data_IF_261611912055
#
_entry.id   IF_261611912055
#
_cell.length_a   1.000
_cell.length_b   1.000
_cell.length_c   1.000
_cell.angle_alpha   90.00
_cell.angle_beta   90.00
_cell.angle_gamma   90.00
#
_symmetry.space_group_name_H-M   'P 1'
#
loop_
_entity.id
_entity.type
_entity.pdbx_description
1 polymer ?
#
# COMPACT_ATOMS: atom_id res chain seq x y z
N UNK A 1 -31.76 30.58 66.81
CA UNK A 1 -32.93 31.56 66.00
C UNK A 1 -32.05 32.64 66.52
N UNK A 2 -32.10 33.75 66.06
CA UNK A 2 -31.88 35.13 65.90
C UNK A 2 -30.66 35.62 64.89
N UNK A 3 -31.17 35.88 63.92
CA UNK A 3 -30.56 37.17 63.08
C UNK A 3 -30.09 38.41 63.80
N UNK A 4 -28.88 38.91 63.23
CA UNK A 4 -28.88 40.29 62.98
C UNK A 4 -28.28 40.31 61.86
N UNK A 5 -27.94 42.29 61.08
CA UNK A 5 -28.39 42.29 59.73
C UNK A 5 -27.78 42.99 58.77
N UNK A 6 -27.95 43.39 57.62
CA UNK A 6 -27.47 43.50 56.64
C UNK A 6 -27.12 45.44 56.64
N UNK A 7 -26.21 45.71 56.46
CA UNK A 7 -26.56 47.37 55.51
C UNK A 7 -25.97 47.18 54.05
N UNK A 8 -26.93 47.20 52.65
CA UNK A 8 -27.03 48.62 52.55
C UNK A 8 -26.06 49.61 51.79
N UNK A 9 -26.17 49.99 50.27
CA UNK A 9 -25.77 51.09 49.53
C UNK A 9 -25.07 50.22 48.37
N UNK A 10 -25.68 50.61 47.44
CA UNK A 10 -25.27 51.79 46.33
C UNK A 10 -24.24 52.02 45.63
N UNK A 11 -22.99 52.35 44.17
CA UNK A 11 -24.21 52.79 42.99
C UNK A 11 -22.57 52.21 42.11
N UNK A 12 -23.14 52.01 40.99
CA UNK A 12 -22.68 52.26 39.52
C UNK A 12 -21.22 51.84 39.29
N UNK A 13 -20.85 51.03 38.12
CA UNK A 13 -20.26 50.75 37.16
C UNK A 13 -20.78 49.74 36.29
N UNK A 14 -20.91 50.28 35.21
CA UNK A 14 -20.68 49.46 33.50
C UNK A 14 -20.07 49.35 32.77
N UNK A 15 -19.21 48.18 32.27
CA UNK A 15 -18.22 48.17 31.48
C UNK A 15 -18.77 46.54 30.88
N UNK A 16 -19.55 46.38 29.65
CA UNK A 16 -18.87 45.74 28.69
C UNK A 16 -17.46 45.04 28.60
N UNK A 17 -17.32 44.01 28.51
CA UNK A 17 -15.64 43.40 27.74
C UNK A 17 -15.52 42.06 27.50
N UNK A 18 -16.27 41.59 26.58
CA UNK A 18 -15.26 41.04 25.43
C UNK A 18 -14.41 39.34 26.06
N UNK A 19 -14.34 38.39 25.68
CA UNK A 19 -13.46 37.53 25.87
C UNK A 19 -12.77 37.17 25.09
N UNK A 20 -11.60 37.65 25.52
CA UNK A 20 -10.07 37.27 25.01
C UNK A 20 -9.62 36.43 25.31
N UNK A 21 -9.65 35.45 23.80
CA UNK A 21 -8.63 34.68 23.27
C UNK A 21 -7.18 34.86 24.18
N UNK A 22 -6.21 34.10 24.81
CA UNK A 22 -5.03 33.63 25.32
C UNK A 22 -4.39 32.59 25.30
N UNK A 23 -3.91 32.13 23.92
CA UNK A 23 -2.89 30.64 24.24
C UNK A 23 -1.80 31.99 24.80
N UNK A 24 -0.89 31.29 25.52
CA UNK A 24 0.14 31.67 26.17
C UNK A 24 1.37 31.29 24.98
N UNK A 25 1.89 32.53 24.37
CA UNK A 25 3.35 32.35 23.47
C UNK A 25 4.53 31.98 24.65
N UNK A 26 5.43 31.37 24.71
CA UNK A 26 6.81 31.32 24.57
C UNK A 26 7.44 32.24 23.53
N UNK A 27 7.92 33.44 24.17
CA UNK A 27 9.10 34.07 23.54
C UNK A 27 10.19 33.26 23.41
N UNK A 28 11.17 33.72 22.59
CA UNK A 28 12.48 32.80 22.82
C UNK A 28 13.60 32.21 21.53
N UNK A 29 13.34 33.05 20.83
CA UNK A 29 14.62 32.80 19.57
C UNK A 29 16.15 32.66 20.10
N UNK A 30 17.05 31.64 19.73
CA UNK A 30 18.02 32.28 19.38
C UNK A 30 18.51 31.97 17.68
N UNK A 31 18.89 32.94 17.13
CA UNK A 31 20.32 33.49 15.97
C UNK A 31 19.92 31.90 15.11
N UNK A 32 20.21 32.33 13.70
CA UNK A 32 20.21 31.69 12.62
C UNK A 32 22.16 32.45 12.95
N UNK A 33 22.77 31.23 12.42
CA UNK A 33 23.92 31.22 11.10
C UNK A 33 24.40 29.85 11.14
N UNK A 34 24.33 29.95 9.43
CA UNK A 34 25.36 29.65 8.81
C UNK A 34 26.14 28.64 9.21
N UNK A 35 25.69 27.81 7.95
CA UNK A 35 27.08 26.84 7.43
C UNK A 35 26.36 26.19 6.42
N UNK A 36 26.24 26.99 5.19
CA UNK A 36 26.11 26.21 4.04
C UNK A 36 27.59 25.86 3.75
N UNK A 37 27.73 24.39 3.70
CA UNK A 37 29.28 23.62 2.76
C UNK A 37 28.67 22.21 2.15
N UNK A 38 28.38 21.98 1.57
CA UNK A 38 28.76 20.62 0.47
C UNK A 38 29.09 18.83 1.12
N UNK A 39 28.07 18.55 0.40
CA UNK A 39 28.70 16.89 0.20
C UNK A 39 28.12 16.99 -1.72
N UNK A 40 28.58 17.49 -2.47
CA UNK A 40 28.67 17.81 -3.68
C UNK A 40 29.72 16.74 -4.34
N UNK A 41 30.32 15.58 -5.20
CA UNK A 41 31.17 14.73 -5.53
C UNK A 41 32.05 13.55 -4.75
N UNK A 42 31.56 12.58 -4.63
CA UNK A 42 32.41 11.17 -5.37
C UNK A 42 31.45 10.60 -6.09
N UNK A 43 31.19 9.86 -7.49
CA UNK A 43 32.36 10.44 -8.47
C UNK A 43 31.93 9.91 -9.67
N UNK A 44 31.95 10.41 -10.64
CA UNK A 44 31.60 10.21 -11.92
C UNK A 44 32.51 8.64 -11.99
N UNK A 45 31.55 7.51 -12.10
CA UNK A 45 31.64 5.98 -12.80
C UNK A 45 31.78 5.90 -13.51
N UNK A 46 32.73 6.05 -14.78
CA UNK A 46 32.78 6.03 -16.24
C UNK A 46 32.15 4.60 -16.04
N UNK A 47 31.25 3.88 -16.68
CA UNK A 47 30.85 2.74 -16.95
C UNK A 47 30.45 2.85 -18.80
N UNK A 48 32.27 2.63 -19.28
CA UNK A 48 32.23 2.21 -20.78
C UNK A 48 31.15 0.96 -21.15
N UNK A 49 30.70 1.78 -21.75
CA UNK A 49 30.63 0.38 -23.35
C UNK A 49 31.00 -0.66 -23.05
N UNK A 50 30.87 -1.82 -22.45
CA UNK A 50 31.33 -2.91 -23.05
C UNK A 50 30.29 -4.62 -23.16
N UNK A 51 30.54 -5.50 -24.60
CA UNK A 51 29.50 -6.40 -24.57
C UNK A 51 29.57 -7.15 -23.41
N UNK A 52 28.16 -7.84 -24.08
CA UNK A 52 28.32 -9.19 -23.99
C UNK A 52 28.57 -9.82 -23.01
N UNK A 53 27.73 -10.51 -21.57
CA UNK A 53 27.70 -11.38 -20.78
C UNK A 53 26.37 -11.99 -20.97
N UNK A 54 25.82 -12.92 -22.10
CA UNK A 54 24.75 -14.32 -22.16
C UNK A 54 24.27 -14.19 -20.80
N UNK A 55 23.16 -13.32 -20.45
CA UNK A 55 22.02 -13.76 -19.47
C UNK A 55 21.36 -14.93 -20.36
N UNK A 56 21.98 -16.41 -19.86
CA UNK A 56 21.18 -17.44 -20.08
C UNK A 56 19.63 -17.67 -19.63
N UNK A 57 19.01 -17.07 -20.46
CA UNK A 57 17.26 -17.12 -20.65
C UNK A 57 16.91 -18.55 -20.34
N UNK A 58 16.26 -19.02 -19.03
CA UNK A 58 16.13 -20.19 -18.38
C UNK A 58 15.13 -20.82 -20.13
N UNK A 59 15.10 -21.90 -20.54
CA UNK A 59 14.68 -22.14 -21.97
C UNK A 59 13.59 -22.81 -21.20
N UNK A 60 12.12 -22.26 -20.84
CA UNK A 60 11.19 -23.03 -20.58
C UNK A 60 10.45 -22.73 -21.56
N UNK A 61 10.24 -24.46 -22.01
CA UNK A 61 9.68 -25.61 -23.28
C UNK A 61 8.17 -24.99 -22.84
N UNK A 62 7.55 -24.38 -23.60
CA UNK A 62 6.30 -23.51 -23.99
C UNK A 62 5.48 -24.82 -24.23
N UNK A 63 4.63 -25.39 -23.37
CA UNK A 63 3.68 -26.09 -22.92
C UNK A 63 2.36 -25.56 -23.19
N UNK A 64 1.80 -25.14 -24.35
CA UNK A 64 0.37 -24.71 -24.46
C UNK A 64 -0.79 -25.12 -23.71
N UNK A 65 -0.86 -24.40 -22.25
CA UNK A 65 -1.90 -24.42 -21.20
C UNK A 65 -1.50 -24.19 -19.89
N UNK A 66 -0.73 -24.02 -19.55
CA UNK A 66 -0.50 -23.38 -18.10
C UNK A 66 -1.30 -21.25 -18.09
N UNK A 67 -2.22 -21.71 -17.74
CA UNK A 67 -3.06 -20.23 -17.30
C UNK A 67 -2.33 -19.80 -16.73
N UNK A 68 -1.42 -19.90 -15.72
CA UNK A 68 -0.82 -19.51 -14.42
C UNK A 68 0.66 -19.34 -14.52
N UNK A 69 1.51 -18.46 -14.41
CA UNK A 69 3.12 -18.58 -13.91
C UNK A 69 3.34 -18.70 -12.65
N UNK A 70 4.29 -18.66 -12.17
CA UNK A 70 4.79 -18.74 -10.69
C UNK A 70 5.93 -18.49 -10.43
N UNK A 71 6.62 -17.42 -9.41
CA UNK A 71 7.99 -17.35 -9.10
C UNK A 71 8.22 -17.30 -7.33
N UNK A 72 9.00 -18.24 -6.78
CA UNK A 72 8.73 -17.84 -5.53
C UNK A 72 9.95 -16.86 -5.37
N UNK A 73 9.60 -16.17 -4.42
CA UNK A 73 9.99 -15.09 -4.06
C UNK A 73 10.07 -14.73 -1.82
N UNK A 74 11.76 -14.13 -1.59
CA UNK A 74 11.84 -14.15 -0.22
C UNK A 74 11.68 -12.76 0.21
N UNK A 75 11.13 -12.73 1.08
CA UNK A 75 10.44 -10.96 1.92
C UNK A 75 11.12 -10.39 2.39
N UNK A 76 12.05 -9.86 2.77
CA UNK A 76 13.00 -8.85 3.60
C UNK A 76 12.19 -7.79 4.52
N UNK A 77 11.90 -8.08 5.82
CA UNK A 77 10.97 -7.32 6.69
C UNK A 77 12.23 -6.60 7.71
N UNK A 78 11.73 -5.39 7.99
CA UNK A 78 12.14 -4.48 8.76
C UNK A 78 11.62 -3.94 9.75
N UNK A 79 12.25 -4.48 10.74
CA UNK A 79 11.16 -4.31 12.35
C UNK A 79 12.08 -2.60 12.73
N UNK A 80 10.84 -1.49 12.80
CA UNK A 80 11.17 -0.57 13.73
C UNK A 80 10.72 -0.13 14.95
N UNK A 81 11.44 0.54 16.10
CA UNK A 81 10.55 0.18 17.17
C UNK A 81 9.84 2.23 17.05
N UNK A 82 8.70 2.28 17.43
CA UNK A 82 8.50 3.91 17.57
C UNK A 82 9.21 4.54 18.64
N UNK A 83 9.13 5.80 18.17
CA UNK A 83 9.79 7.17 19.21
C UNK A 83 8.31 7.60 20.36
N UNK A 84 8.66 7.19 21.49
CA UNK A 84 7.81 8.12 22.25
C UNK A 84 7.76 6.74 23.47
N UNK A 85 6.69 7.50 24.41
CA UNK A 85 5.77 6.47 25.25
C UNK A 85 4.07 5.77 25.36
N UNK A 86 4.30 5.95 23.80
CA UNK A 86 3.19 4.76 23.38
C UNK A 86 4.03 4.35 22.05
N UNK A 87 5.37 4.32 21.98
CA UNK A 87 6.18 2.94 20.91
C UNK A 87 5.10 1.78 20.68
N UNK A 88 4.94 1.52 19.36
CA UNK A 88 4.41 0.83 19.00
C UNK A 88 5.84 0.36 18.30
N UNK A 89 5.88 -1.31 18.06
CA UNK A 89 6.90 -1.59 16.69
C UNK A 89 6.14 -1.67 15.73
N UNK A 90 6.37 -1.75 14.61
CA UNK A 90 6.18 -1.73 13.47
C UNK A 90 7.19 -1.89 12.68
N UNK A 91 6.76 -3.01 11.67
CA UNK A 91 7.08 -4.26 10.72
C UNK A 91 6.95 -3.84 9.73
N UNK A 92 7.60 -3.72 8.64
CA UNK A 92 7.60 -3.51 6.96
C UNK A 92 8.24 -4.17 5.98
N UNK A 93 7.54 -4.56 4.82
CA UNK A 93 8.20 -5.33 4.20
C UNK A 93 9.27 -3.68 3.08
N UNK A 94 10.86 -4.52 3.07
CA UNK A 94 11.69 -3.23 2.59
C UNK A 94 12.54 -3.82 1.27
N UNK A 95 12.52 -5.35 1.14
CA UNK A 95 13.25 -6.00 0.07
C UNK A 95 12.22 -7.30 -0.44
N UNK A 96 12.07 -7.38 -1.70
CA UNK A 96 11.80 -8.63 -2.81
C UNK A 96 12.65 -9.79 -3.84
N UNK A 97 12.97 -10.84 -2.83
CA UNK A 97 14.42 -11.30 -3.79
C UNK A 97 13.62 -12.60 -4.48
N UNK A 98 13.68 -12.68 -5.75
CA UNK A 98 13.52 -13.89 -6.11
C UNK A 98 14.32 -14.82 -5.67
N UNK A 99 13.32 -16.26 -5.71
CA UNK A 99 14.77 -17.57 -5.41
C UNK A 99 16.18 -17.65 -6.28
N UNK A 100 16.71 -17.98 -5.23
CA UNK A 100 18.29 -17.98 -6.18
C UNK A 100 19.59 -17.11 -5.44
N UNK A 101 19.36 -15.90 -4.85
CA UNK A 101 20.07 -15.23 -4.21
C UNK A 101 20.47 -16.27 -2.49
N UNK A 102 21.67 -17.03 -2.11
CA UNK A 102 22.06 -17.19 -1.03
C UNK A 102 21.50 -16.49 0.56
N UNK A 103 22.06 -15.08 0.14
CA UNK A 103 22.33 -13.96 1.14
C UNK A 103 20.56 -14.27 2.13
N UNK A 104 19.27 -14.32 1.50
CA UNK A 104 18.27 -14.39 2.42
C UNK A 104 17.74 -15.59 2.49
N UNK A 105 18.20 -15.97 2.57
CA UNK A 105 17.99 -17.93 3.14
C UNK A 105 17.25 -17.74 4.63
N UNK A 106 17.15 -16.90 5.16
CA UNK A 106 16.21 -16.80 6.39
C UNK A 106 15.02 -16.12 6.61
N UNK A 107 14.82 -15.43 5.26
CA UNK A 107 13.62 -14.60 4.83
C UNK A 107 12.12 -15.29 4.44
N UNK A 108 11.28 -15.19 4.94
CA UNK A 108 9.69 -15.67 4.43
C UNK A 108 9.98 -15.77 2.92
N UNK A 109 9.16 -16.86 2.55
CA UNK A 109 8.96 -17.21 1.09
C UNK A 109 7.49 -17.02 0.66
N UNK A 110 7.44 -16.01 -0.26
CA UNK A 110 6.17 -16.28 -0.80
C UNK A 110 6.02 -16.84 -2.16
N UNK A 111 5.10 -16.68 -2.90
CA UNK A 111 4.84 -17.07 -4.31
C UNK A 111 4.17 -15.87 -4.91
N UNK A 112 4.96 -15.30 -5.94
CA UNK A 112 4.18 -14.40 -6.79
C UNK A 112 3.60 -15.26 -7.97
N UNK A 113 2.25 -14.96 -8.19
CA UNK A 113 1.54 -15.91 -9.14
C UNK A 113 0.46 -14.83 -10.18
N UNK A 114 0.63 -15.27 -11.78
CA UNK A 114 0.15 -14.50 -12.54
C UNK A 114 -0.97 -15.01 -13.19
N UNK A 115 -2.02 -14.14 -13.28
CA UNK A 115 -3.32 -14.42 -14.04
C UNK A 115 -3.34 -13.99 -15.30
N UNK A 116 -3.91 -14.30 -16.12
CA UNK A 116 -4.36 -13.82 -17.11
C UNK A 116 -5.21 -12.29 -17.56
N UNK A 117 -6.80 -12.98 -16.56
CA UNK A 117 -7.02 -11.77 -15.96
C UNK A 117 -6.98 -10.78 -15.54
N UNK A 118 -5.91 -10.53 -14.41
CA UNK A 118 -5.22 -9.65 -14.02
C UNK A 118 -4.25 -8.56 -14.89
N UNK A 119 -4.13 -9.18 -16.27
CA UNK A 119 -3.01 -8.28 -17.33
C UNK A 119 -3.33 -7.09 -17.18
N UNK A 120 -4.40 -6.20 -16.84
CA UNK A 120 -4.50 -4.74 -17.32
C UNK A 120 -4.13 -4.45 -15.65
N UNK A 121 -4.66 -5.02 -14.49
CA UNK A 121 -3.75 -4.50 -13.47
C UNK A 121 -1.91 -4.26 -13.81
N UNK A 122 -1.58 -5.39 -14.04
CA UNK A 122 0.29 -5.51 -14.19
C UNK A 122 0.47 -4.47 -15.21
N UNK A 123 -0.33 -3.89 -16.17
CA UNK A 123 0.22 -3.21 -17.19
C UNK A 123 0.04 -1.37 -16.58
N UNK A 124 -0.86 -1.75 -15.92
CA UNK A 124 -1.02 -0.09 -14.63
C UNK A 124 0.37 -0.13 -13.84
N UNK A 125 0.69 -0.87 -13.11
CA UNK A 125 2.01 -1.25 -12.32
C UNK A 125 3.10 -0.99 -13.05
N UNK A 126 3.47 -1.82 -13.95
CA UNK A 126 4.63 -1.24 -14.71
C UNK A 126 4.63 0.25 -15.59
N UNK A 127 4.14 0.54 -15.60
CA UNK A 127 3.95 2.05 -16.26
C UNK A 127 3.94 3.04 -15.24
N UNK A 128 3.18 2.94 -14.28
CA UNK A 128 3.62 3.12 -12.61
C UNK A 128 5.06 3.42 -11.94
N UNK A 129 5.39 3.33 -10.68
CA UNK A 129 6.34 3.45 -10.54
C UNK A 129 7.35 1.67 -9.59
N UNK A 130 6.38 0.65 -10.33
CA UNK A 130 7.04 -0.72 -10.34
C UNK A 130 6.83 -1.09 -9.00
N UNK A 131 6.19 -1.70 -8.57
CA UNK A 131 6.25 -2.46 -6.97
C UNK A 131 5.52 -3.94 -6.93
N UNK A 132 6.21 -4.13 -6.40
CA UNK A 132 5.46 -5.91 -5.56
C UNK A 132 4.71 -5.49 -4.31
N UNK A 133 3.85 -5.32 -4.04
CA UNK A 133 2.74 -4.93 -3.19
C UNK A 133 2.95 -6.81 -1.84
N UNK A 134 3.18 -6.36 -0.97
CA UNK A 134 3.49 -7.38 -0.01
C UNK A 134 2.52 -6.71 1.29
N UNK A 135 1.73 -7.96 1.59
CA UNK A 135 0.40 -7.79 2.32
C UNK A 135 1.19 -8.68 3.42
N UNK A 136 1.09 -7.61 5.04
CA UNK A 136 0.96 -7.77 6.13
C UNK A 136 0.00 -8.22 7.06
N UNK A 137 0.30 -9.29 7.66
CA UNK A 137 -0.92 -9.68 8.76
C UNK A 137 -0.09 -10.12 10.40
N UNK A 138 -1.28 -9.47 11.25
CA UNK A 138 -0.60 -10.23 12.95
C UNK A 138 -0.18 -11.19 12.56
N UNK A 139 0.62 -11.96 13.13
CA UNK A 139 0.94 -12.90 13.42
C UNK A 139 0.21 -13.83 14.72
N UNK A 140 0.16 -14.83 14.92
CA UNK A 140 -0.16 -15.37 15.69
C UNK A 140 -0.59 -15.02 16.70
N UNK A 141 0.92 -14.61 17.43
CA UNK A 141 0.65 -14.00 18.86
C UNK A 141 0.98 -12.64 18.74
N UNK A 142 0.31 -11.78 18.00
CA UNK A 142 -0.18 -10.41 17.75
C UNK A 142 1.28 -10.00 17.98
N UNK A 143 2.41 -10.21 17.87
CA UNK A 143 4.05 -9.28 18.81
C UNK A 143 4.68 -9.54 16.81
N UNK A 144 4.54 -9.70 16.31
CA UNK A 144 5.19 -9.26 15.05
C UNK A 144 4.17 -9.56 13.77
N UNK A 145 4.54 -8.92 12.75
CA UNK A 145 3.81 -9.25 11.25
C UNK A 145 4.43 -10.51 10.23
N UNK A 146 3.82 -10.76 9.95
CA UNK A 146 3.98 -12.03 9.01
C UNK A 146 3.72 -11.78 7.59
N UNK A 147 4.06 -11.96 6.17
CA UNK A 147 4.09 -11.53 5.02
C UNK A 147 3.12 -13.17 4.64
N UNK A 148 1.26 -12.38 4.32
CA UNK A 148 0.60 -13.18 3.86
C UNK A 148 0.48 -13.42 2.74
N UNK A 149 0.81 -12.15 1.85
CA UNK A 149 0.44 -12.80 0.29
C UNK A 149 1.73 -11.87 -0.09
N UNK A 150 2.12 -11.79 -1.84
CA UNK A 150 3.00 -10.98 -2.41
C UNK A 150 1.86 -10.80 -3.73
N UNK A 151 1.63 -9.79 -3.97
CA UNK A 151 1.13 -9.39 -5.82
C UNK A 151 1.71 -8.40 -6.86
N UNK A 152 1.98 -8.69 -8.09
CA UNK A 152 2.31 -7.43 -8.68
C UNK A 152 0.55 -6.57 -9.06
N UNK A 153 -0.24 -6.54 -8.84
CA UNK A 153 -1.65 -6.42 -9.06
C UNK A 153 -2.05 -5.49 -8.05
N UNK A 154 -2.35 -4.10 -9.10
CA UNK A 154 -2.37 -3.41 -7.70
C UNK A 154 -3.42 -3.04 -7.16
N UNK A 155 -4.79 -4.02 -8.14
CA UNK A 155 -6.38 -3.73 -7.98
C UNK A 155 -6.26 -4.74 -6.85
N UNK A 156 -5.39 -5.89 -7.08
CA UNK A 156 -5.56 -7.14 -5.92
C UNK A 156 -4.75 -6.50 -4.23
N UNK A 157 -4.11 -5.42 -4.61
CA UNK A 157 -3.51 -4.81 -3.07
C UNK A 157 -3.98 -4.36 -2.59
N UNK A 158 -5.18 -3.68 -3.48
CA UNK A 158 -6.02 -2.60 -2.89
C UNK A 158 -7.25 -3.13 -2.06
N UNK A 159 -7.61 -4.25 -2.62
CA UNK A 159 -8.56 -5.42 -1.72
C UNK A 159 -8.58 -5.64 -0.55
N UNK A 160 -6.86 -5.98 -0.18
CA UNK A 160 -5.94 -6.09 0.57
C UNK A 160 -6.33 -4.46 1.52
N UNK A 161 -5.72 -3.70 0.97
CA UNK A 161 -5.34 -2.47 2.05
C UNK A 161 -6.24 -1.90 2.70
N UNK A 162 -7.91 -2.04 2.24
CA UNK A 162 -9.41 -1.67 2.64
C UNK A 162 -9.39 -3.02 3.86
N UNK A 163 -9.00 -3.89 4.25
CA UNK A 163 -9.33 -4.60 5.50
C UNK A 163 -8.36 -4.08 6.50
N UNK A 164 -8.99 -4.79 7.68
CA UNK A 164 -8.75 -3.48 8.90
C UNK A 164 -6.98 -4.57 9.35
N UNK A 165 -7.10 -5.79 9.39
CA UNK A 165 -6.30 -6.55 9.83
C UNK A 165 -4.64 -6.95 8.85
N UNK A 166 -5.35 -5.94 7.83
CA UNK A 166 -3.74 -6.07 6.73
C UNK A 166 -3.12 -4.90 6.38
N UNK A 167 -2.01 -4.79 6.49
CA UNK A 167 -0.94 -3.77 5.97
C UNK A 167 -0.39 -4.06 4.30
N UNK A 168 -0.44 -3.18 3.78
CA UNK A 168 0.45 -3.19 2.61
C UNK A 168 1.19 -2.41 1.97
N UNK A 169 2.53 -3.35 2.08
CA UNK A 169 3.58 -2.74 1.48
C UNK A 169 3.94 -2.70 0.02
N UNK A 170 4.38 -1.27 -0.39
CA UNK A 170 4.65 -1.22 -1.92
C UNK A 170 6.44 -1.28 -1.83
N UNK A 171 6.86 -2.19 -2.40
CA UNK A 171 8.08 -2.61 -2.40
C UNK A 171 9.10 -2.65 -4.27
N UNK A 172 10.12 -1.89 -3.93
CA UNK A 172 10.60 -1.55 -5.46
C UNK A 172 10.59 -3.38 -5.67
N UNK A 173 10.38 -3.53 -7.39
CA UNK A 173 10.13 -4.31 -7.92
C UNK A 173 11.67 -4.52 -8.31
N UNK A 174 12.44 -5.60 -8.06
CA UNK A 174 13.01 -6.19 -8.84
C UNK A 174 13.27 -6.38 -10.31
N UNK A 175 14.21 -6.21 -10.86
CA UNK A 175 14.27 -5.94 -12.52
C UNK A 175 14.22 -7.52 -13.32
N UNK A 176 14.42 -8.41 -12.63
CA UNK A 176 14.06 -9.40 -13.00
C UNK A 176 12.45 -9.99 -12.77
N UNK A 177 11.89 -9.67 -11.90
CA UNK A 177 10.88 -9.72 -11.52
C UNK A 177 9.99 -9.01 -12.74
N UNK A 178 10.36 -7.71 -13.21
CA UNK A 178 9.37 -6.68 -13.75
C UNK A 178 9.75 -7.29 -15.28
N UNK A 179 10.93 -8.16 -15.32
CA UNK A 179 11.23 -8.48 -17.01
C UNK A 179 10.06 -9.50 -17.28
N UNK A 180 9.83 -10.91 -16.23
CA UNK A 180 8.76 -11.44 -16.37
C UNK A 180 7.54 -11.47 -16.32
N UNK A 181 7.20 -10.39 -15.27
CA UNK A 181 5.65 -9.87 -15.57
C UNK A 181 5.30 -9.27 -17.23
N UNK A 182 6.64 -8.23 -17.77
CA UNK A 182 6.36 -8.16 -18.61
C UNK A 182 6.05 -9.05 -19.86
N UNK A 183 6.92 -9.72 -19.69
CA UNK A 183 6.73 -11.49 -20.87
C UNK A 183 5.48 -11.93 -20.55
N UNK A 184 5.29 -11.95 -19.52
CA UNK A 184 3.18 -12.56 -19.61
C UNK A 184 2.78 -11.64 -19.85
N UNK A 185 2.23 -10.51 -19.45
CA UNK A 185 1.58 -9.47 -20.11
C UNK A 185 1.58 -9.41 -21.82
N UNK A 186 3.51 -9.33 -22.46
CA UNK A 186 3.35 -9.27 -24.03
C UNK A 186 2.24 -10.69 -24.10
N UNK A 187 2.45 -11.66 -23.34
CA UNK A 187 2.27 -12.95 -24.43
C UNK A 187 0.54 -13.41 -23.65
N UNK A 188 0.04 -12.44 -23.24
CA UNK A 188 -1.34 -12.48 -22.79
C UNK A 188 -2.62 -11.90 -22.45
N UNK A 189 -1.99 -10.68 -22.54
CA UNK A 189 -2.77 -9.53 -22.65
C UNK A 189 -3.79 -9.07 -23.90
N UNK A 190 -4.98 -9.12 -24.37
CA UNK A 190 -5.58 -8.88 -24.89
C UNK A 190 -6.50 -7.84 -24.42
N UNK A 191 -6.32 -6.36 -25.14
CA UNK A 191 -7.12 -5.24 -24.94
C UNK A 191 -8.74 -5.94 -24.91
N UNK A 192 -9.65 -5.78 -24.11
CA UNK A 192 -10.89 -6.33 -24.37
C UNK A 192 -11.34 -4.72 -24.16
N UNK A 193 -12.23 -4.30 -25.51
CA UNK A 193 -13.09 -3.43 -24.96
C UNK A 193 -14.05 -3.25 -24.09
N UNK A 194 -13.97 -2.28 -23.10
CA UNK A 194 -15.03 -2.12 -22.21
C UNK A 194 -16.82 -2.31 -22.68
N UNK A 195 -17.38 -3.22 -22.74
CA UNK A 195 -19.09 -3.34 -22.93
C UNK A 195 -19.60 -2.85 -21.99
N UNK A 196 -19.83 -1.77 -21.78
CA UNK A 196 -21.21 -1.04 -20.87
C UNK A 196 -22.34 -2.34 -21.02
N UNK A 197 -22.68 -2.69 -19.74
CA UNK A 197 -24.14 -3.44 -19.76
C UNK A 197 -25.16 -2.75 -19.86
N UNK A 198 -26.19 -2.87 -21.03
CA UNK A 198 -27.12 -2.09 -21.30
C UNK A 198 -27.91 -2.25 -20.20
N UNK A 199 -28.66 -1.37 -19.74
CA UNK A 199 -29.91 -1.41 -18.64
C UNK A 199 -30.96 -2.55 -19.25
N UNK A 200 -31.90 -3.79 -19.10
CA UNK A 200 -32.91 -4.15 -20.13
C UNK A 200 -33.65 -2.81 -19.37
N UNK A 201 -34.96 -2.64 -20.24
CA UNK A 201 -36.15 -2.02 -19.57
C UNK A 201 -36.57 -2.93 -18.00
N UNK A 202 -37.19 -1.81 -18.10
CA UNK A 202 -37.45 -1.99 -16.42
C UNK A 202 -38.97 -3.06 -16.54
N UNK A 203 -39.13 -4.03 -16.23
CA UNK A 203 -39.94 -5.06 -16.03
C UNK A 203 -41.15 -4.15 -15.44
N UNK A 204 -42.67 -4.43 -15.98
CA UNK A 204 -43.55 -3.99 -15.60
C UNK A 204 -43.64 -4.92 -13.88
N UNK A 205 -44.39 -4.21 -13.16
CA UNK A 205 -44.98 -4.60 -11.82
C UNK A 205 -45.55 -6.38 -12.10
N UNK A 206 -46.52 -6.41 -13.30
CA UNK A 206 -47.52 -7.84 -13.30
C UNK A 206 -46.20 -8.80 -13.99
N UNK A 207 -44.94 -8.48 -14.55
CA UNK A 207 -43.80 -9.47 -15.12
C UNK A 207 -43.78 -9.58 -13.95
N UNK A 208 -43.71 -9.66 -12.68
CA UNK A 208 -43.12 -10.29 -11.46
C UNK A 208 -44.23 -10.73 -10.51
N UNK A 209 -45.57 -10.97 -11.04
CA UNK A 209 -46.88 -11.51 -10.76
C UNK A 209 -46.67 -12.74 -10.86
N UNK A 210 -47.05 -13.66 -9.61
CA UNK A 210 -47.03 -15.21 -9.82
C UNK A 210 -48.41 -15.67 -10.59
N UNK A 211 -47.97 -16.17 -11.77
CA UNK A 211 -49.25 -16.44 -12.40
C UNK A 211 -50.23 -17.81 -11.76
N UNK A 212 -51.77 -17.04 -11.82
CA UNK A 212 -52.89 -17.82 -10.82
C UNK A 212 -52.76 -19.18 -11.22
N UNK A 213 -52.60 -20.14 -9.61
CA UNK A 213 -53.07 -21.48 -9.87
C UNK A 213 -54.28 -21.80 -10.53
N UNK A 214 -53.86 -22.14 -11.51
CA UNK A 214 -54.96 -23.30 -12.22
C UNK A 214 -55.77 -24.74 -11.38
N UNK A 215 -56.95 -23.86 -11.11
CA UNK A 215 -58.18 -24.91 -10.15
C UNK A 215 -57.98 -26.12 -11.59
N UNK A 216 -57.96 -27.35 -11.07
CA UNK A 216 -57.99 -27.80 -11.29
C UNK A 216 -59.27 -29.68 -10.91
#
# INVERSE_FOLDING_TARGET
MSRPPTPSGRKTGMVRQSRGDRYPQPSGSPALSTEHRRFESLGRYHIGFWQSRSIRIPQWTARRGKMRTRLPVRITLERSEGSGRWASTVWQAVAVVPEGDPAVSDSPQLVLQLHRKETEGYRTNLAADRAVYVVLRPGPDGTASEPFLATVCPFEAQDYADDADSHVDAVPMPTSVAAWVTAFVRRHHVDEPFRKRKRGPRSSPESFARPPRSQR
#
